data_IF_889737729831
#
_entry.id   IF_889737729831
#
_cell.length_a   1.000
_cell.length_b   1.000
_cell.length_c   1.000
_cell.angle_alpha   90.00
_cell.angle_beta   90.00
_cell.angle_gamma   90.00
#
_symmetry.space_group_name_H-M   'P 1'
#
loop_
_entity.id
_entity.type
_entity.pdbx_description
1 polymer ?
#
# COMPACT_ATOMS: atom_id res chain seq x y z
N UNK A 1 44.25 -14.38 20.94
CA UNK A 1 43.24 -13.62 21.83
C UNK A 1 42.07 -13.17 20.63
N UNK A 2 41.07 -13.49 20.83
CA UNK A 2 39.98 -13.58 20.22
C UNK A 2 39.45 -11.78 21.22
N UNK A 3 39.35 -10.33 20.02
CA UNK A 3 38.66 -9.66 20.17
C UNK A 3 37.05 -9.52 19.57
N UNK A 4 36.34 -8.87 20.11
CA UNK A 4 34.58 -8.31 19.50
C UNK A 4 35.04 -7.62 18.67
N UNK A 5 34.73 -7.92 17.47
CA UNK A 5 34.95 -6.28 16.37
C UNK A 5 33.35 -6.29 16.35
N UNK A 6 33.33 -4.90 16.63
CA UNK A 6 31.28 -4.32 15.93
C UNK A 6 31.90 -4.23 14.75
N UNK A 7 31.52 -5.07 13.85
CA UNK A 7 30.87 -4.64 12.41
C UNK A 7 29.59 -4.23 11.73
N UNK A 8 29.71 -2.71 11.58
CA UNK A 8 28.30 -2.23 10.69
C UNK A 8 28.82 -2.56 9.31
N UNK A 9 27.59 -3.48 9.29
CA UNK A 9 27.42 -4.04 7.32
C UNK A 9 27.36 -2.32 6.42
N UNK A 10 28.02 -2.08 5.75
CA UNK A 10 28.21 -1.00 4.64
C UNK A 10 26.70 -0.91 3.89
N UNK A 11 26.22 -1.89 4.19
CA UNK A 11 24.85 -1.65 3.16
C UNK A 11 23.59 -1.19 4.29
N UNK A 12 23.48 -1.34 5.68
CA UNK A 12 22.17 -1.18 6.10
C UNK A 12 22.45 -0.10 6.96
N UNK A 13 21.59 0.88 5.56
CA UNK A 13 21.49 2.08 6.75
C UNK A 13 20.35 1.84 8.34
N UNK A 14 21.75 2.65 9.19
CA UNK A 14 21.07 2.68 10.24
C UNK A 14 22.03 1.57 11.29
N UNK A 15 22.06 2.23 12.60
CA UNK A 15 22.85 1.49 13.71
C UNK A 15 21.66 0.45 14.06
N UNK A 16 22.04 -1.17 14.96
CA UNK A 16 21.05 -2.05 15.66
C UNK A 16 21.19 -3.15 14.69
N UNK A 17 22.03 -3.69 13.93
CA UNK A 17 21.83 -5.16 13.74
C UNK A 17 23.23 -5.80 14.77
N UNK A 18 22.66 -6.09 15.99
CA UNK A 18 22.81 -6.74 17.06
C UNK A 18 23.49 -8.05 16.46
N UNK A 19 24.12 -8.53 17.20
CA UNK A 19 24.92 -9.88 17.03
C UNK A 19 26.20 -10.50 17.44
N UNK A 20 26.30 -12.19 17.63
CA UNK A 20 27.67 -11.85 18.55
C UNK A 20 28.63 -12.50 17.36
N UNK A 21 29.72 -11.71 17.07
CA UNK A 21 30.78 -12.13 15.83
C UNK A 21 31.95 -12.75 16.28
N UNK A 22 32.74 -13.24 15.50
CA UNK A 22 33.67 -13.91 15.95
C UNK A 22 35.17 -13.70 14.73
N UNK A 23 35.93 -13.28 14.97
CA UNK A 23 36.86 -13.15 13.78
C UNK A 23 38.10 -13.70 14.50
N UNK A 24 39.16 -14.69 13.43
CA UNK A 24 40.41 -15.59 14.01
C UNK A 24 41.44 -14.80 13.62
N UNK A 25 42.53 -14.08 14.28
CA UNK A 25 43.61 -13.46 13.74
C UNK A 25 44.38 -14.29 13.44
N UNK A 26 45.36 -14.73 12.23
CA UNK A 26 46.17 -15.91 11.89
C UNK A 26 46.94 -14.55 10.96
N UNK A 27 48.22 -15.22 11.03
CA UNK A 27 49.11 -14.54 10.11
C UNK A 27 48.72 -13.03 9.74
N UNK A 28 48.64 -12.22 10.91
CA UNK A 28 48.83 -10.81 10.94
C UNK A 28 47.32 -10.28 10.16
N UNK A 29 46.51 -10.63 10.29
CA UNK A 29 45.01 -10.49 9.49
C UNK A 29 43.95 -11.09 10.11
N UNK A 30 42.98 -10.32 9.97
CA UNK A 30 42.07 -10.57 10.49
C UNK A 30 41.29 -11.40 9.79
N UNK A 31 40.11 -12.87 9.88
CA UNK A 31 39.41 -13.13 9.05
C UNK A 31 38.05 -12.09 8.93
N UNK A 32 37.11 -12.95 7.98
CA UNK A 32 35.90 -12.31 7.72
C UNK A 32 35.37 -12.60 9.08
N UNK A 33 34.28 -11.50 9.87
CA UNK A 33 33.35 -11.72 10.74
C UNK A 33 32.03 -12.89 10.80
N UNK A 34 32.34 -13.87 11.39
CA UNK A 34 31.49 -14.93 11.34
C UNK A 34 30.69 -14.85 12.69
N UNK A 35 29.27 -15.00 12.16
CA UNK A 35 28.04 -14.71 13.38
C UNK A 35 28.37 -15.90 13.90
N UNK A 36 28.54 -15.82 15.84
CA UNK A 36 28.30 -16.93 16.42
C UNK A 36 27.25 -17.26 17.12
N UNK A 37 27.16 -18.80 17.77
CA UNK A 37 26.30 -19.19 17.71
C UNK A 37 25.57 -17.96 19.42
N UNK A 38 24.37 -17.45 19.59
CA UNK A 38 23.54 -17.05 20.35
C UNK A 38 22.71 -18.07 21.07
N UNK A 39 22.87 -18.68 22.31
CA UNK A 39 22.54 -19.91 23.04
C UNK A 39 20.61 -19.08 22.92
N UNK A 40 19.98 -19.72 22.82
CA UNK A 40 17.85 -19.11 22.93
C UNK A 40 17.53 -20.46 23.68
N UNK A 41 16.44 -19.73 24.55
CA UNK A 41 15.81 -21.08 24.83
C UNK A 41 14.44 -21.35 24.11
N UNK A 42 13.94 -22.83 23.69
CA UNK A 42 12.65 -23.10 22.52
C UNK A 42 12.25 -21.54 22.55
N UNK A 43 11.25 -21.64 21.34
CA UNK A 43 10.58 -20.56 20.79
C UNK A 43 9.17 -21.25 22.04
N UNK A 44 8.50 -20.23 22.64
CA UNK A 44 7.57 -20.84 23.42
C UNK A 44 6.09 -20.31 22.53
N UNK A 45 6.00 -19.10 21.97
CA UNK A 45 4.89 -18.56 21.09
C UNK A 45 5.96 -17.75 19.69
N UNK A 46 4.79 -17.89 18.71
CA UNK A 46 5.19 -16.50 17.81
C UNK A 46 4.19 -15.93 16.88
N UNK A 47 4.22 -15.31 16.33
CA UNK A 47 3.88 -14.13 15.22
C UNK A 47 4.15 -13.73 14.26
N UNK A 48 3.76 -13.66 12.99
CA UNK A 48 3.77 -13.09 11.64
C UNK A 48 3.07 -12.35 11.63
N UNK A 49 4.13 -10.75 10.64
CA UNK A 49 2.88 -9.92 10.88
C UNK A 49 3.49 -9.72 9.14
N UNK A 50 2.71 -9.12 8.25
CA UNK A 50 2.88 -8.53 6.85
C UNK A 50 1.87 -7.20 6.78
N UNK A 51 2.84 -6.11 5.95
CA UNK A 51 1.68 -4.98 5.83
C UNK A 51 1.51 -4.93 4.63
N UNK A 52 0.28 -4.63 4.54
CA UNK A 52 0.02 -3.96 3.05
C UNK A 52 -0.22 -2.70 3.14
N UNK A 53 0.67 -1.74 2.10
CA UNK A 53 0.00 -0.20 1.87
C UNK A 53 -0.64 -0.18 0.42
N UNK A 54 -1.48 -0.40 -0.27
CA UNK A 54 -2.33 -0.50 -1.44
C UNK A 54 -1.99 1.20 -1.93
N UNK A 55 -1.52 1.28 -3.11
CA UNK A 55 -1.34 2.72 -3.77
C UNK A 55 -3.03 3.52 -3.66
N UNK A 56 -4.00 2.61 -4.06
CA UNK A 56 -5.23 2.77 -4.44
C UNK A 56 -6.14 2.71 -3.02
N UNK A 57 -7.36 3.65 -3.15
CA UNK A 57 -8.32 3.04 -1.99
C UNK A 57 -8.93 1.84 -1.93
N UNK A 58 -9.67 1.32 -1.62
CA UNK A 58 -9.71 -0.25 -1.24
C UNK A 58 -10.95 -0.33 -1.86
N UNK A 59 -11.75 0.29 -2.49
CA UNK A 59 -12.82 0.25 -3.55
C UNK A 59 -12.17 0.30 -4.74
N UNK A 60 -10.92 1.14 -5.30
CA UNK A 60 -10.34 0.40 -7.16
C UNK A 60 -9.85 -1.09 -6.80
N UNK A 61 -9.75 -1.47 -5.91
CA UNK A 61 -9.09 -2.51 -5.65
C UNK A 61 -10.10 -3.95 -6.19
N UNK A 62 -10.59 -4.93 -7.11
CA UNK A 62 -11.25 -6.25 -7.01
C UNK A 62 -10.61 -7.01 -5.20
N UNK A 63 -11.77 -7.09 -5.01
CA UNK A 63 -11.28 -8.00 -3.70
C UNK A 63 -10.79 -9.61 -3.83
N UNK A 64 -10.14 -9.93 -3.43
CA UNK A 64 -9.08 -11.19 -3.36
C UNK A 64 -9.04 -11.70 -2.34
N UNK A 65 -8.42 -13.14 -2.33
CA UNK A 65 -8.37 -14.24 -1.37
C UNK A 65 -6.70 -14.02 -0.71
N UNK A 66 -6.52 -13.75 0.14
CA UNK A 66 -4.93 -14.00 0.39
C UNK A 66 -4.67 -14.89 1.56
N UNK A 67 -3.64 -15.79 1.51
CA UNK A 67 -3.43 -17.07 2.73
C UNK A 67 -1.53 -16.50 3.00
N UNK A 68 -1.57 -16.79 3.94
CA UNK A 68 -0.58 -17.05 4.94
C UNK A 68 0.20 -18.26 5.21
N UNK A 69 1.62 -18.11 5.10
CA UNK A 69 2.37 -19.44 5.22
C UNK A 69 3.51 -19.18 6.00
N UNK A 70 4.16 -19.71 6.96
CA UNK A 70 4.96 -19.85 7.82
C UNK A 70 5.80 -21.46 7.43
N UNK A 71 7.23 -21.41 6.56
CA UNK A 71 7.41 -22.84 5.96
C UNK A 71 6.34 -23.90 5.26
N UNK A 72 6.07 -23.42 4.40
CA UNK A 72 4.89 -23.90 3.97
C UNK A 72 3.67 -24.32 4.81
N UNK A 73 3.66 -24.07 5.89
CA UNK A 73 2.38 -24.61 6.92
C UNK A 73 1.73 -23.33 6.89
N UNK A 74 0.26 -22.96 6.51
CA UNK A 74 -0.66 -22.55 6.52
C UNK A 74 -1.00 -22.09 7.68
N UNK A 75 -0.67 -20.47 8.20
CA UNK A 75 -1.50 -19.14 9.38
C UNK A 75 -2.68 -19.02 9.10
N UNK A 76 -3.21 -18.50 8.10
CA UNK A 76 -3.96 -17.95 8.10
C UNK A 76 -4.88 -17.93 6.73
N UNK A 77 -6.26 -17.11 6.49
CA UNK A 77 -6.55 -16.90 5.12
C UNK A 77 -7.52 -15.75 5.20
N UNK A 78 -7.49 -14.92 4.55
CA UNK A 78 -8.19 -14.14 4.50
C UNK A 78 -9.45 -13.61 2.82
N UNK A 79 -10.31 -14.35 2.96
CA UNK A 79 -11.17 -14.30 1.76
C UNK A 79 -12.19 -13.22 1.26
N UNK A 80 -12.23 -12.53 -0.05
CA UNK A 80 -13.15 -11.51 -0.13
C UNK A 80 -12.64 -10.11 -0.22
N UNK A 81 -11.42 -9.83 0.14
CA UNK A 81 -10.71 -8.44 0.91
C UNK A 81 -10.17 -7.57 0.00
N UNK A 82 -10.00 -6.68 -0.03
CA UNK A 82 -8.33 -5.88 -0.35
C UNK A 82 -7.75 -5.69 0.80
N UNK A 83 -6.63 -6.28 0.82
CA UNK A 83 -5.47 -6.07 2.03
C UNK A 83 -5.06 -4.48 2.21
N UNK A 84 -5.24 -4.23 3.33
CA UNK A 84 -4.55 -3.34 3.93
C UNK A 84 -4.25 -2.76 5.49
N UNK A 85 -3.22 -2.39 5.76
CA UNK A 85 -2.53 -2.34 6.78
C UNK A 85 -1.88 -3.49 7.29
N UNK A 86 -2.01 -3.84 8.22
CA UNK A 86 -0.71 -4.72 9.16
C UNK A 86 -1.63 -6.19 9.38
N UNK A 87 -1.70 -7.18 8.95
CA UNK A 87 -2.28 -8.57 9.19
C UNK A 87 -1.48 -8.92 10.06
N UNK A 88 -1.13 -9.31 11.57
CA UNK A 88 -1.00 -10.20 12.39
C UNK A 88 -1.48 -11.65 12.96
N UNK A 89 -0.78 -12.67 12.42
CA UNK A 89 -1.16 -13.87 12.78
C UNK A 89 -0.01 -15.05 14.06
N UNK A 90 -0.43 -15.67 14.66
CA UNK A 90 -0.20 -16.76 15.30
C UNK A 90 0.47 -17.18 14.73
N UNK A 91 1.48 -17.86 14.72
CA UNK A 91 2.36 -18.51 13.89
C UNK A 91 2.38 -20.17 14.95
N UNK A 92 2.55 -21.25 14.26
CA UNK A 92 2.44 -22.71 15.46
C UNK A 92 3.77 -22.92 15.35
N UNK A 93 4.65 -22.64 16.77
CA UNK A 93 5.87 -23.01 17.23
C UNK A 93 6.67 -24.25 16.36
N UNK A 94 5.92 -25.41 16.18
CA UNK A 94 6.69 -26.47 15.88
C UNK A 94 6.39 -25.94 13.89
N UNK A 95 6.12 -24.96 13.72
CA UNK A 95 6.13 -24.73 12.30
C UNK A 95 7.62 -24.21 11.79
N UNK A 96 8.18 -23.01 12.80
CA UNK A 96 9.25 -22.50 12.81
C UNK A 96 10.44 -23.15 12.73
N UNK A 97 11.52 -23.28 12.23
CA UNK A 97 12.88 -23.27 12.14
C UNK A 97 13.71 -22.86 12.98
N UNK A 98 14.11 -23.01 14.03
CA UNK A 98 14.52 -22.74 15.09
C UNK A 98 15.92 -23.86 15.90
N UNK A 99 16.68 -22.94 16.06
CA UNK A 99 18.08 -24.30 16.87
C UNK A 99 18.04 -23.93 18.06
N UNK A 100 18.19 -25.05 18.70
CA UNK A 100 18.19 -25.23 20.51
C UNK A 100 19.99 -25.61 20.74
N UNK A 101 20.51 -25.01 19.65
CA UNK A 101 22.15 -25.43 19.88
C UNK A 101 22.99 -24.82 18.95
N UNK A 102 24.02 -24.62 19.05
CA UNK A 102 25.19 -24.29 18.05
C UNK A 102 24.93 -24.81 16.64
N UNK A 103 24.92 -24.48 15.20
CA UNK A 103 24.54 -25.37 14.20
C UNK A 103 26.07 -26.59 14.03
N UNK A 104 26.11 -27.42 13.59
CA UNK A 104 27.27 -28.16 13.24
C UNK A 104 28.16 -27.47 11.44
N UNK A 105 29.17 -27.09 11.60
CA UNK A 105 29.90 -26.13 10.61
C UNK A 105 29.35 -26.15 9.06
N UNK A 106 28.68 -27.80 8.73
CA UNK A 106 28.40 -28.21 7.21
C UNK A 106 27.02 -28.07 7.38
N UNK A 107 26.26 -27.37 8.15
CA UNK A 107 24.28 -27.45 8.55
C UNK A 107 23.84 -26.24 9.09
N UNK A 108 24.00 -24.66 8.69
CA UNK A 108 23.48 -23.46 9.09
C UNK A 108 21.89 -23.69 9.49
N UNK A 109 21.76 -22.83 10.49
CA UNK A 109 20.07 -23.02 10.82
C UNK A 109 19.61 -22.67 9.09
N UNK A 110 18.34 -23.58 8.82
CA UNK A 110 17.85 -22.41 7.88
C UNK A 110 17.08 -21.50 8.20
N UNK A 111 16.68 -20.59 7.27
CA UNK A 111 15.80 -19.39 7.87
C UNK A 111 13.88 -19.81 8.00
N UNK A 112 13.37 -19.43 8.58
CA UNK A 112 12.01 -19.36 8.69
C UNK A 112 11.62 -17.99 6.87
N UNK A 113 10.57 -18.54 6.33
CA UNK A 113 10.02 -18.42 5.47
C UNK A 113 8.79 -18.24 5.27
N UNK A 114 8.28 -16.57 5.51
CA UNK A 114 7.47 -16.30 5.44
C UNK A 114 6.39 -15.92 4.07
N UNK A 115 5.69 -16.60 3.36
CA UNK A 115 4.87 -16.84 2.24
C UNK A 115 3.36 -16.15 2.23
N UNK A 116 3.51 -15.30 0.98
CA UNK A 116 1.98 -14.69 0.98
C UNK A 116 1.04 -14.96 -0.85
N UNK A 117 0.43 -15.64 -0.33
CA UNK A 117 -0.16 -16.38 -1.46
C UNK A 117 -1.84 -15.10 -1.74
N UNK A 118 -1.81 -14.67 -2.98
CA UNK A 118 -3.08 -13.90 -3.69
C UNK A 118 -3.86 -14.35 -4.44
N UNK A 119 -4.48 -14.48 -4.45
CA UNK A 119 -5.39 -15.54 -5.41
C UNK A 119 -6.74 -14.36 -5.66
N UNK A 120 -7.56 -14.25 -7.37
CA UNK A 120 -8.53 -13.25 -7.80
C UNK A 120 -7.54 -11.97 -8.11
N UNK A 121 -6.53 -11.99 -8.48
CA UNK A 121 -5.92 -10.83 -9.09
C UNK A 121 -5.81 -10.72 -10.35
N UNK A 122 -6.45 -9.27 -10.48
CA UNK A 122 -6.45 -9.03 -12.43
C UNK A 122 -5.21 -9.19 -12.78
N UNK A 123 -5.17 -8.94 -13.99
CA UNK A 123 -3.91 -8.80 -15.32
C UNK A 123 -3.10 -7.59 -15.38
N UNK A 124 -3.69 -6.71 -14.17
CA UNK A 124 -3.36 -5.22 -14.63
C UNK A 124 -2.93 -4.63 -12.54
N UNK A 125 -2.68 -5.44 -11.91
CA UNK A 125 -2.44 -4.84 -10.61
C UNK A 125 -1.09 -5.29 -9.74
N UNK A 126 -0.71 -4.27 -9.05
CA UNK A 126 0.83 -5.00 -8.68
C UNK A 126 0.24 -5.09 -6.82
N UNK A 127 1.07 -6.26 -6.37
CA UNK A 127 0.61 -6.39 -4.50
C UNK A 127 2.13 -5.26 -4.72
N UNK A 128 1.82 -4.66 -3.34
CA UNK A 128 3.22 -4.65 -2.10
C UNK A 128 3.21 -4.92 -0.93
N UNK A 129 3.58 -5.60 -0.20
CA UNK A 129 3.73 -6.43 0.88
C UNK A 129 4.67 -5.71 0.56
N UNK A 130 4.95 -4.32 1.72
CA UNK A 130 5.96 -3.50 1.98
C UNK A 130 6.72 -4.05 3.07
N UNK A 131 6.32 -4.59 4.28
CA UNK A 131 6.94 -5.25 5.90
C UNK A 131 6.28 -6.23 5.95
N UNK A 132 7.49 -8.02 6.21
CA UNK A 132 7.12 -8.94 6.79
C UNK A 132 8.24 -8.41 8.37
N UNK A 133 7.21 -9.22 9.54
CA UNK A 133 8.09 -9.35 10.57
C UNK A 133 7.41 -10.92 11.30
N UNK A 134 8.74 -11.23 12.06
CA UNK A 134 7.71 -12.13 12.76
C UNK A 134 8.52 -12.27 14.21
N UNK A 135 7.41 -12.13 15.42
CA UNK A 135 7.84 -12.25 16.40
C UNK A 135 8.01 -13.22 17.20
N UNK A 136 9.25 -13.75 18.23
CA UNK A 136 9.45 -15.03 18.96
C UNK A 136 9.20 -14.56 20.08
N UNK A 137 8.80 -15.63 21.49
CA UNK A 137 8.55 -15.26 22.64
C UNK A 137 9.32 -16.75 23.01
N UNK A 138 10.50 -16.20 23.84
CA UNK A 138 11.79 -17.18 24.16
C UNK A 138 11.26 -17.19 26.06
N UNK A 139 11.93 -18.28 26.79
CA UNK A 139 12.04 -18.19 27.84
C UNK A 139 13.36 -17.30 28.55
N UNK A 140 14.08 -17.11 27.71
CA UNK A 140 15.01 -16.54 27.70
C UNK A 140 15.97 -16.10 26.24
N UNK A 141 16.87 -15.57 26.31
CA UNK A 141 17.18 -15.05 25.34
C UNK A 141 18.44 -14.14 25.69
N UNK A 142 19.83 -14.30 25.24
CA UNK A 142 21.07 -13.51 25.58
C UNK A 142 21.46 -12.74 24.41
N UNK A 143 21.28 -11.36 24.97
CA UNK A 143 21.81 -10.37 23.89
C UNK A 143 23.14 -9.75 24.52
N UNK A 144 24.29 -9.39 23.78
CA UNK A 144 25.71 -8.64 24.01
C UNK A 144 25.14 -6.90 24.11
N UNK A 145 25.47 -6.22 25.63
CA UNK A 145 25.49 -4.84 25.25
C UNK A 145 26.72 -4.92 25.36
N UNK A 146 27.17 -3.41 24.62
CA UNK A 146 28.59 -2.83 24.89
C UNK A 146 28.38 -1.28 25.11
N UNK A 147 28.82 -1.27 26.48
CA UNK A 147 28.14 0.24 27.03
C UNK A 147 29.67 0.56 27.57
N UNK A 148 29.41 1.73 27.85
CA UNK A 148 31.19 3.20 28.52
C UNK A 148 31.12 2.23 29.66
N UNK A 149 30.14 1.85 30.59
CA UNK A 149 30.27 1.78 32.11
C UNK A 149 28.96 1.06 32.55
N UNK A 150 28.91 0.50 33.34
CA UNK A 150 27.58 -0.21 33.99
C UNK A 150 26.44 0.45 34.33
N UNK A 151 26.54 1.37 34.44
CA UNK A 151 25.20 2.29 34.78
C UNK A 151 24.35 2.75 33.09
N UNK A 152 25.47 2.79 32.16
CA UNK A 152 24.71 2.74 30.96
C UNK A 152 24.44 1.42 30.34
N UNK A 153 25.55 0.02 30.43
CA UNK A 153 24.90 -1.60 30.30
C UNK A 153 23.52 -1.50 31.19
N UNK A 154 23.30 -1.01 32.28
CA UNK A 154 21.89 -1.20 33.43
C UNK A 154 20.77 -0.76 32.35
N UNK A 155 20.95 0.79 31.54
CA UNK A 155 20.01 1.44 31.03
C UNK A 155 19.80 0.90 29.79
N UNK A 156 20.96 0.59 29.10
CA UNK A 156 20.42 -0.32 27.70
C UNK A 156 19.76 -1.51 28.08
N UNK A 157 20.08 -2.62 29.02
CA UNK A 157 19.20 -3.55 29.16
C UNK A 157 18.17 -3.31 29.40
N UNK A 158 17.52 -2.58 29.98
CA UNK A 158 16.08 -2.03 29.95
C UNK A 158 15.30 -1.09 28.81
N UNK A 159 15.59 -0.71 28.61
CA UNK A 159 15.14 -0.01 26.76
C UNK A 159 15.03 -1.59 26.30
N UNK A 160 15.97 -2.66 25.75
CA UNK A 160 15.64 -3.45 24.85
C UNK A 160 16.18 -2.79 23.55
N UNK A 161 16.01 -3.51 22.41
CA UNK A 161 16.06 -3.69 21.11
C UNK A 161 14.95 -3.81 20.46
N UNK A 162 15.19 -2.99 19.07
CA UNK A 162 13.95 -3.31 18.17
C UNK A 162 14.03 -4.79 17.67
N UNK A 163 15.15 -5.43 18.02
CA UNK A 163 15.09 -6.87 17.29
C UNK A 163 15.06 -7.63 18.94
N UNK A 164 15.08 -7.02 20.35
CA UNK A 164 15.01 -8.10 21.66
C UNK A 164 14.80 -7.61 22.16
N UNK A 165 13.45 -7.44 22.57
CA UNK A 165 12.59 -6.76 23.62
C UNK A 165 12.74 -7.93 25.07
N UNK A 166 13.58 -6.82 25.73
CA UNK A 166 13.37 -7.65 27.50
C UNK A 166 13.01 -6.57 28.04
N UNK A 167 11.90 -6.55 29.14
CA UNK A 167 10.86 -6.06 30.13
C UNK A 167 10.21 -5.35 29.52
N UNK A 168 9.73 -5.13 28.31
CA UNK A 168 8.93 -4.28 27.48
C UNK A 168 7.61 -4.54 27.20
N UNK A 169 6.62 -3.75 27.32
CA UNK A 169 5.29 -4.13 26.38
C UNK A 169 5.49 -3.48 25.15
N UNK A 170 5.03 -4.05 24.13
CA UNK A 170 5.15 -4.02 22.60
C UNK A 170 3.49 -4.42 22.16
N UNK A 171 3.25 -3.18 22.11
CA UNK A 171 2.01 -2.98 21.37
C UNK A 171 1.49 -2.63 19.83
N UNK A 172 1.07 -4.13 19.10
CA UNK A 172 1.19 -4.02 17.82
C UNK A 172 -0.28 -3.35 17.33
N UNK A 173 -0.61 -2.71 16.53
CA UNK A 173 -1.94 -2.72 15.49
C UNK A 173 -2.10 -3.40 14.55
N UNK A 174 -3.24 -4.25 14.63
CA UNK A 174 -3.52 -4.68 13.28
C UNK A 174 -4.82 -5.26 12.36
N UNK A 175 -4.94 -5.37 11.62
CA UNK A 175 -5.96 -5.36 10.41
C UNK A 175 -6.82 -5.94 10.51
N UNK A 176 -6.74 -7.47 10.57
CA UNK A 176 -6.92 -8.79 10.44
C UNK A 176 -8.88 -8.87 10.17
N UNK A 177 -9.44 -8.63 11.69
CA UNK A 177 -10.68 -7.83 11.46
C UNK A 177 -11.33 -6.78 10.58
N UNK A 178 -10.53 -5.96 10.44
CA UNK A 178 -10.71 -4.81 9.60
C UNK A 178 -11.57 -4.82 8.36
N UNK A 179 -12.48 -4.32 8.54
CA UNK A 179 -13.78 -3.79 7.01
C UNK A 179 -13.61 -2.60 6.91
N UNK A 180 -13.07 -2.12 5.95
CA UNK A 180 -13.31 -0.44 5.74
C UNK A 180 -14.68 0.17 5.49
N UNK A 181 -15.56 0.46 5.83
CA UNK A 181 -16.28 0.94 5.34
C UNK A 181 -16.57 1.47 3.71
N UNK A 182 -18.09 0.87 3.43
CA UNK A 182 -17.70 1.30 1.49
C UNK A 182 -18.45 2.94 1.39
N UNK A 183 -19.10 2.85 2.64
CA UNK A 183 -19.84 4.65 2.53
C UNK A 183 -19.45 5.23 4.14
N UNK A 184 -19.69 6.07 4.60
CA UNK A 184 -19.70 7.00 5.55
C UNK A 184 -20.60 7.65 5.29
N UNK A 185 -21.70 8.12 6.39
CA UNK A 185 -23.15 9.18 6.67
C UNK A 185 -22.50 9.72 7.16
N UNK A 186 -22.66 11.51 7.12
CA UNK A 186 -22.81 12.19 8.37
C UNK A 186 -23.89 11.94 9.50
N UNK A 187 -23.19 11.87 10.32
CA UNK A 187 -24.42 11.74 11.67
C UNK A 187 -24.17 9.87 11.93
N UNK A 188 -24.40 9.11 11.02
CA UNK A 188 -24.09 7.80 11.40
C UNK A 188 -23.02 7.18 12.11
N UNK A 189 -23.09 6.31 12.88
CA UNK A 189 -21.53 5.28 13.51
C UNK A 189 -21.59 3.80 12.79
N UNK A 190 -20.60 3.95 12.56
CA UNK A 190 -19.88 2.60 11.84
C UNK A 190 -18.92 2.11 12.66
N UNK A 191 -19.00 0.94 12.88
CA UNK A 191 -18.31 0.00 13.84
C UNK A 191 -16.88 -0.58 12.74
N UNK A 192 -16.02 -0.74 13.59
CA UNK A 192 -14.92 -0.98 12.95
C UNK A 192 -13.93 -1.77 13.66
N UNK A 193 -13.40 -3.14 13.37
CA UNK A 193 -12.58 -4.17 14.24
C UNK A 193 -11.38 -3.86 14.01
N UNK A 194 -10.28 -2.83 15.22
CA UNK A 194 -8.99 -3.02 15.43
C UNK A 194 -8.60 -3.99 15.97
N UNK A 195 -7.94 -4.61 15.64
CA UNK A 195 -6.96 -5.67 16.22
C UNK A 195 -5.36 -5.20 17.01
N UNK A 196 -5.30 -5.83 18.56
CA UNK A 196 -4.31 -5.17 19.37
C UNK A 196 -3.72 -6.65 19.94
N UNK A 197 -2.21 -6.37 20.01
CA UNK A 197 -1.31 -7.86 20.11
C UNK A 197 -0.45 -7.41 21.17
N UNK A 198 -0.40 -7.73 21.87
CA UNK A 198 0.96 -7.50 22.85
C UNK A 198 1.87 -8.56 22.57
N UNK A 199 3.17 -7.75 21.61
CA UNK A 199 4.04 -8.28 21.99
C UNK A 199 5.41 -8.65 22.45
N UNK A 200 4.99 -7.74 23.24
CA UNK A 200 6.16 -7.86 24.36
C UNK A 200 6.10 -8.29 25.37
N UNK A 201 6.62 -8.85 26.22
CA UNK A 201 7.01 -9.90 27.36
C UNK A 201 7.00 -9.41 28.91
N UNK A 202 6.33 -8.00 28.68
CA UNK A 202 5.30 -7.77 30.22
C UNK A 202 3.90 -7.39 29.42
N UNK A 203 3.21 -7.12 30.98
CA UNK A 203 1.47 -7.37 30.25
C UNK A 203 1.39 -5.71 30.12
N UNK A 204 0.88 -5.49 28.75
CA UNK A 204 0.63 -4.03 28.99
C UNK A 204 -0.37 -3.34 30.21
N UNK A 205 -0.85 -2.02 30.94
CA UNK A 205 -1.42 -1.35 31.04
C UNK A 205 -3.18 -1.46 30.51
N UNK A 206 -4.48 -1.03 30.63
CA UNK A 206 -5.42 -0.45 30.07
C UNK A 206 -4.93 0.69 29.39
N UNK A 207 -5.51 0.51 27.73
CA UNK A 207 -5.55 2.05 27.17
C UNK A 207 -6.15 2.14 26.26
N UNK A 208 -6.43 3.04 25.25
CA UNK A 208 -7.49 3.95 24.72
C UNK A 208 -7.08 4.11 22.73
N UNK A 209 -7.45 3.11 22.52
CA UNK A 209 -7.51 3.19 20.36
C UNK A 209 -7.92 4.75 20.44
N UNK A 210 -7.51 5.54 19.41
CA UNK A 210 -8.25 6.98 18.99
C UNK A 210 -8.11 7.10 17.45
N UNK A 211 -9.01 7.18 16.88
CA UNK A 211 -9.42 7.28 15.29
C UNK A 211 -9.38 8.38 15.21
N UNK A 212 -8.59 8.82 13.88
CA UNK A 212 -8.57 10.28 13.14
C UNK A 212 -9.45 10.23 11.78
N UNK A 213 -9.55 10.97 11.79
CA UNK A 213 -10.48 11.38 10.36
C UNK A 213 -9.72 12.78 9.73
N UNK A 214 -8.56 13.01 8.80
CA UNK A 214 -7.97 13.72 8.51
C UNK A 214 -7.68 15.11 9.69
N UNK A 215 -6.14 13.94 10.70
CA UNK A 215 -6.51 15.01 11.87
C UNK A 215 -7.75 15.41 12.91
N UNK A 216 -8.68 14.83 12.62
CA UNK A 216 -9.81 15.37 13.42
C UNK A 216 -10.44 14.08 14.36
N UNK A 217 -10.43 13.84 15.29
CA UNK A 217 -11.11 12.46 16.16
C UNK A 217 -12.45 12.21 15.80
N UNK A 218 -12.76 11.50 15.02
CA UNK A 218 -13.79 10.28 14.21
C UNK A 218 -14.34 9.04 15.28
N UNK A 219 -13.35 8.57 16.36
CA UNK A 219 -14.03 7.51 17.01
C UNK A 219 -12.81 7.11 18.03
N UNK A 220 -13.30 6.57 19.06
CA UNK A 220 -12.22 5.91 20.02
C UNK A 220 -12.96 4.33 20.57
N UNK A 221 -12.11 3.38 20.92
CA UNK A 221 -12.15 2.32 21.76
C UNK A 221 -11.44 1.95 23.22
N UNK A 222 -12.16 1.81 24.13
CA UNK A 222 -11.17 1.17 25.40
C UNK A 222 -10.61 -0.40 25.03
N UNK A 223 -9.04 -0.44 25.97
CA UNK A 223 -8.89 -1.90 25.30
C UNK A 223 -8.17 -2.34 26.31
N UNK A 224 -8.66 -3.26 27.38
CA UNK A 224 -8.13 -4.19 28.76
C UNK A 224 -6.23 -3.98 28.84
N UNK A 225 -5.96 -4.34 29.72
CA UNK A 225 -4.46 -4.95 29.92
C UNK A 225 -4.51 -6.26 29.04
N UNK A 226 -3.30 -6.15 28.28
CA UNK A 226 -3.12 -7.56 27.34
C UNK A 226 -2.10 -8.33 28.22
N UNK A 227 -2.20 -9.52 28.91
CA UNK A 227 -1.37 -10.55 28.90
C UNK A 227 0.06 -10.26 27.88
N UNK A 228 1.65 -11.35 27.61
CA UNK A 228 2.96 -11.12 27.32
C UNK A 228 1.99 -12.08 25.80
N UNK A 229 2.39 -11.75 24.95
CA UNK A 229 2.02 -12.03 23.62
C UNK A 229 0.40 -12.91 23.06
N UNK A 230 -0.52 -11.97 24.08
CA UNK A 230 -1.84 -12.02 23.48
C UNK A 230 -2.24 -10.98 23.01
N UNK A 231 -3.87 -10.83 22.45
CA UNK A 231 -4.68 -10.04 21.45
C UNK A 231 -5.93 -9.65 21.89
N UNK A 232 -6.57 -9.17 21.68
CA UNK A 232 -8.02 -8.60 21.59
C UNK A 232 -8.61 -8.02 20.20
N UNK A 233 -9.85 -7.94 20.07
CA UNK A 233 -10.10 -7.16 19.20
C UNK A 233 -11.42 -5.72 19.65
N UNK A 234 -10.95 -4.47 19.15
CA UNK A 234 -11.65 -3.42 19.48
C UNK A 234 -12.63 -3.02 18.65
N UNK A 235 -13.84 -2.55 19.12
CA UNK A 235 -14.44 -2.25 17.82
C UNK A 235 -14.88 -0.82 18.24
N UNK A 236 -14.15 0.09 17.00
CA UNK A 236 -14.23 1.46 17.30
C UNK A 236 -15.81 1.77 16.23
N UNK A 237 -16.19 3.00 17.29
CA UNK A 237 -17.35 3.35 17.02
C UNK A 237 -17.26 4.50 15.41
N UNK A 238 -17.17 4.89 14.41
CA UNK A 238 -16.19 5.83 13.49
C UNK A 238 -17.71 6.67 13.01
N UNK A 239 -16.79 7.85 12.97
CA UNK A 239 -18.14 9.25 12.77
C UNK A 239 -17.43 9.65 11.29
N UNK A 240 -18.12 10.13 10.38
CA UNK A 240 -17.84 11.36 9.66
C UNK A 240 -17.36 12.17 10.30
N UNK A 241 -16.03 13.58 9.89
CA UNK A 241 -15.38 14.35 10.54
C UNK A 241 -16.42 15.62 10.20
N UNK A 242 -16.66 15.97 11.24
CA UNK A 242 -17.35 17.51 11.07
C UNK A 242 -16.81 18.40 10.30
N UNK A 243 -18.36 18.56 9.42
CA UNK A 243 -18.07 19.43 8.11
C UNK A 243 -17.45 18.58 6.92
N UNK A 244 -16.92 17.44 6.87
CA UNK A 244 -16.70 16.00 5.78
C UNK A 244 -18.00 15.87 4.88
N UNK A 245 -18.00 16.18 3.39
CA UNK A 245 -18.31 15.84 2.20
C UNK A 245 -18.52 14.33 1.89
N UNK A 246 -19.49 13.31 1.97
CA UNK A 246 -19.82 12.45 1.44
C UNK A 246 -19.24 11.96 -0.15
N UNK A 247 -18.09 11.24 0.00
CA UNK A 247 -16.79 10.85 -1.22
C UNK A 247 -15.99 11.74 -1.32
N UNK A 248 -15.69 12.76 -0.50
CA UNK A 248 -14.21 13.45 -0.17
C UNK A 248 -13.50 12.61 0.49
N UNK A 249 -11.66 12.94 0.61
CA UNK A 249 -10.64 12.43 0.41
C UNK A 249 -10.95 11.72 2.08
N UNK A 250 -10.50 10.90 2.50
CA UNK A 250 -10.31 10.63 4.29
C UNK A 250 -9.60 9.66 4.16
N UNK A 251 -8.68 10.28 4.97
CA UNK A 251 -7.73 9.15 5.43
C UNK A 251 -8.17 9.11 7.11
N UNK A 252 -8.31 7.25 7.02
CA UNK A 252 -8.51 7.52 9.17
C UNK A 252 -6.79 6.79 9.07
N UNK A 253 -6.56 7.37 10.53
CA UNK A 253 -5.62 6.61 10.85
C UNK A 253 -6.00 6.26 12.52
N UNK A 254 -5.69 5.44 12.90
CA UNK A 254 -5.84 4.31 14.16
C UNK A 254 -4.46 4.25 14.80
N UNK A 255 -4.45 5.39 16.31
CA UNK A 255 -3.20 5.12 17.16
C UNK A 255 -3.83 4.61 18.43
N UNK A 256 -2.82 4.16 19.02
CA UNK A 256 -2.54 3.87 20.45
C UNK A 256 -1.69 4.51 21.04
N UNK A 257 -1.58 5.25 22.05
CA UNK A 257 -0.32 6.01 22.69
C UNK A 257 -0.64 4.96 24.40
N UNK A 258 0.71 4.66 24.10
CA UNK A 258 0.93 3.89 25.17
C UNK A 258 2.59 4.14 25.83
N UNK A 259 2.92 4.29 26.81
CA UNK A 259 4.08 4.85 27.94
C UNK A 259 5.06 3.39 27.38
N UNK A 260 5.77 3.62 27.14
CA UNK A 260 7.44 2.87 27.68
C UNK A 260 6.70 1.18 26.72
N UNK A 261 6.11 1.91 25.59
CA UNK A 261 6.25 0.59 24.66
C UNK A 261 7.84 0.84 23.50
N UNK A 262 7.93 -0.28 23.40
CA UNK A 262 9.21 -1.30 22.93
C UNK A 262 9.45 -0.45 21.36
N UNK A 263 8.41 -0.14 20.61
CA UNK A 263 7.94 0.10 19.35
C UNK A 263 6.54 0.55 18.92
N UNK A 264 6.97 2.12 19.12
CA UNK A 264 5.75 3.07 18.87
C UNK A 264 5.49 2.99 17.60
N UNK A 265 6.41 2.96 16.59
CA UNK A 265 5.92 2.62 14.85
C UNK A 265 4.41 1.12 14.76
N UNK A 266 4.51 0.98 15.50
CA UNK A 266 3.92 -0.47 15.61
C UNK A 266 2.19 0.04 16.09
N UNK A 267 2.48 0.68 16.92
CA UNK A 267 1.15 1.98 17.59
C UNK A 267 0.59 2.30 16.85
N UNK A 268 0.42 2.29 15.22
CA UNK A 268 -0.11 2.73 14.20
C UNK A 268 -0.92 2.11 12.61
N UNK A 269 -1.90 2.31 12.42
CA UNK A 269 -1.98 1.81 10.99
C UNK A 269 -3.41 3.19 10.51
N UNK A 270 -2.45 3.07 9.19
CA UNK A 270 -3.18 3.78 8.39
C UNK A 270 -4.38 3.50 7.13
N UNK A 271 -5.32 4.25 6.92
CA UNK A 271 -6.35 3.51 6.32
C UNK A 271 -6.41 4.88 5.29
N UNK A 272 -6.66 4.25 3.99
CA UNK A 272 -7.49 5.37 2.85
C UNK A 272 -9.11 4.39 2.62
N UNK A 273 -10.15 5.47 3.79
CA UNK A 273 -11.14 5.27 3.08
C UNK A 273 -11.66 5.93 1.84
N UNK A 274 -11.43 7.02 1.48
CA UNK A 274 -11.83 7.39 0.74
C UNK A 274 -10.23 8.64 -0.20
N UNK A 275 -9.81 7.81 -0.95
CA UNK A 275 -8.42 8.84 -1.64
C UNK A 275 -8.93 9.46 -2.72
N UNK A 276 -8.33 10.49 -2.53
CA UNK A 276 -8.16 11.56 -4.16
C UNK A 276 -7.06 10.54 -4.88
N UNK A 277 -7.94 10.51 -5.99
CA UNK A 277 -6.85 9.71 -7.48
C UNK A 277 -5.99 11.03 -7.36
N UNK A 278 -4.33 10.74 -7.39
CA UNK A 278 -3.36 11.54 -8.16
C UNK A 278 -4.10 11.08 -9.70
N UNK A 279 -3.82 12.88 -10.20
CA UNK A 279 -4.39 12.57 -11.60
C UNK A 279 -3.59 11.75 -12.53
N UNK A 280 -2.47 11.68 -12.68
CA UNK A 280 -1.44 11.16 -13.20
C UNK A 280 -1.58 9.51 -13.04
N UNK A 281 -2.51 8.91 -12.01
CA UNK A 281 -2.32 7.72 -11.77
C UNK A 281 -3.75 7.14 -12.20
N UNK A 282 -5.26 7.91 -12.34
CA UNK A 282 -6.18 7.48 -12.84
C UNK A 282 -6.86 7.03 -13.78
N UNK A 283 -5.70 6.70 -14.25
CA UNK A 283 -6.03 6.54 -15.65
C UNK A 283 -6.66 7.69 -16.41
N UNK A 284 -7.16 8.21 -17.87
CA UNK A 284 -7.25 9.13 -18.10
C UNK A 284 -9.07 9.51 -17.21
N UNK A 285 -8.52 10.81 -16.79
CA UNK A 285 -9.71 11.09 -16.71
C UNK A 285 -11.19 11.18 -17.24
N UNK A 286 -12.10 10.74 -17.19
CA UNK A 286 -13.22 10.86 -17.50
C UNK A 286 -13.53 12.33 -18.06
N UNK A 287 -13.44 12.53 -19.49
CA UNK A 287 -13.86 13.92 -19.60
C UNK A 287 -14.76 14.67 -18.91
N UNK A 288 -14.54 15.74 -18.33
CA UNK A 288 -14.93 16.75 -17.44
C UNK A 288 -15.72 17.76 -18.48
N UNK A 289 -17.26 18.51 -17.99
CA UNK A 289 -17.73 19.12 -19.05
C UNK A 289 -16.74 20.63 -19.13
N UNK A 290 -16.67 21.31 -20.61
CA UNK A 290 -15.75 22.20 -20.99
C UNK A 290 -16.13 23.58 -21.73
N UNK A 291 -16.13 24.34 -21.03
CA UNK A 291 -16.63 25.54 -21.79
C UNK A 291 -15.89 25.68 -23.38
N UNK A 292 -16.55 25.16 -24.06
CA UNK A 292 -15.91 25.06 -25.82
C UNK A 292 -15.73 27.05 -26.27
N UNK A 293 -16.15 27.81 -25.53
CA UNK A 293 -15.94 29.26 -26.10
C UNK A 293 -14.68 29.50 -25.48
N UNK A 294 -14.27 29.05 -24.28
CA UNK A 294 -12.40 29.12 -24.05
C UNK A 294 -11.81 28.62 -24.55
N UNK A 295 -12.08 27.80 -25.39
CA UNK A 295 -10.71 27.16 -26.20
C UNK A 295 -10.24 28.53 -27.26
N UNK A 296 -8.35 28.18 -27.01
CA UNK A 296 -7.76 29.16 -27.94
C UNK A 296 -8.04 29.24 -29.38
N UNK A 297 -7.56 30.90 -29.75
CA UNK A 297 -8.41 30.42 -31.12
C UNK A 297 -7.75 30.06 -31.77
N UNK A 298 -8.72 29.10 -32.97
CA UNK A 298 -7.58 28.17 -33.75
C UNK A 298 -7.32 26.81 -33.64
N UNK A 299 -7.81 26.25 -32.38
CA UNK A 299 -7.47 25.34 -31.92
C UNK A 299 -8.75 24.10 -32.46
N UNK A 300 -10.23 24.74 -32.18
CA UNK A 300 -11.26 23.76 -33.33
C UNK A 300 -11.38 24.03 -34.27
N UNK A 301 -10.78 22.58 -35.10
CA UNK A 301 -11.19 22.75 -36.60
C UNK A 301 -12.56 22.24 -36.68
N UNK A 302 -12.89 22.59 -37.89
CA UNK A 302 -14.13 21.74 -38.69
C UNK A 302 -14.26 20.27 -39.34
N UNK A 303 -14.26 19.52 -38.88
CA UNK A 303 -14.44 18.48 -39.82
C UNK A 303 -15.23 17.63 -40.41
N UNK A 304 -15.21 18.38 -41.59
CA UNK A 304 -16.82 17.72 -42.43
C UNK A 304 -16.07 16.36 -42.76
N UNK A 305 -16.78 15.12 -41.28
CA UNK A 305 -16.70 14.00 -42.01
C UNK A 305 -17.63 13.24 -43.00
N UNK A 306 -17.07 13.15 -44.26
CA UNK A 306 -17.89 11.62 -45.36
C UNK A 306 -17.92 10.78 -44.74
N UNK A 307 -18.73 9.83 -45.88
CA UNK A 307 -18.67 8.67 -45.51
C UNK A 307 -17.32 7.79 -45.73
N UNK A 308 -17.04 6.81 -45.32
CA UNK A 308 -15.93 5.84 -45.72
C UNK A 308 -15.07 6.03 -46.54
N UNK A 309 -15.88 5.98 -47.84
CA UNK A 309 -15.04 6.64 -48.97
C UNK A 309 -14.35 7.99 -49.33
N UNK A 310 -14.81 8.72 -48.39
CA UNK A 310 -14.29 10.01 -48.39
C UNK A 310 -14.12 10.17 -47.27
N UNK A 311 -13.13 9.95 -46.23
CA UNK A 311 -12.94 10.13 -44.81
C UNK A 311 -12.25 11.41 -44.59
N UNK A 312 -12.69 11.98 -43.23
CA UNK A 312 -11.51 13.19 -43.04
C UNK A 312 -10.22 13.29 -42.31
N UNK A 313 -9.69 13.24 -42.89
CA UNK A 313 -8.10 13.45 -42.55
C UNK A 313 -7.50 14.62 -42.12
N UNK A 314 -6.89 14.69 -41.08
CA UNK A 314 -5.93 16.19 -40.22
C UNK A 314 -4.94 15.50 -39.62
N UNK A 315 -3.75 16.35 -39.59
CA UNK A 315 -2.73 16.36 -39.11
C UNK A 315 -2.94 16.96 -37.26
N UNK A 316 -1.90 15.88 -36.71
CA UNK A 316 -2.08 15.78 -35.11
C UNK A 316 -0.90 17.29 -34.86
N UNK A 317 -1.42 18.24 -33.79
CA UNK A 317 -0.26 18.50 -32.98
C UNK A 317 -0.84 19.04 -31.72
N UNK A 318 0.24 19.63 -30.82
CA UNK A 318 -0.56 20.39 -29.28
C UNK A 318 -1.56 21.19 -30.22
N UNK A 319 -1.38 21.91 -30.91
CA UNK A 319 -2.40 23.23 -31.35
C UNK A 319 -3.95 22.74 -31.89
N UNK A 320 -3.92 21.77 -32.73
CA UNK A 320 -4.77 21.08 -33.41
C UNK A 320 -4.97 19.96 -32.79
N UNK A 321 -5.89 20.03 -31.62
CA UNK A 321 -6.42 18.33 -31.20
C UNK A 321 -7.39 18.36 -31.31
N UNK A 322 -8.51 19.89 -31.31
CA UNK A 322 -9.98 19.53 -31.20
C UNK A 322 -10.41 19.60 -32.58
N UNK A 323 -11.78 18.76 -32.66
CA UNK A 323 -12.36 18.97 -33.80
C UNK A 323 -14.02 18.97 -33.40
N UNK A 324 -14.68 19.52 -34.39
CA UNK A 324 -16.07 20.02 -34.58
C UNK A 324 -16.31 18.92 -35.91
N UNK A 325 -17.18 17.69 -35.44
CA UNK A 325 -17.74 17.15 -36.38
C UNK A 325 -19.31 17.15 -36.31
N UNK A 326 -19.53 17.80 -37.62
CA UNK A 326 -21.22 17.66 -37.71
C UNK A 326 -21.73 15.64 -38.46
N UNK A 327 -22.99 15.94 -37.35
CA UNK A 327 -23.85 14.40 -36.58
C UNK A 327 -24.67 14.60 -38.23
N UNK A 328 -25.05 13.43 -39.16
CA UNK A 328 -26.02 13.13 -40.34
C UNK A 328 -26.99 12.95 -39.02
N UNK A 329 -28.46 12.38 -40.08
CA UNK A 329 -29.84 12.05 -39.67
C UNK A 329 -29.57 10.99 -38.63
N UNK A 330 -28.44 9.65 -38.76
CA UNK A 330 -27.88 8.77 -38.13
C UNK A 330 -26.84 8.20 -38.67
N UNK A 331 -26.15 7.61 -37.59
CA UNK A 331 -24.52 6.67 -38.35
C UNK A 331 -23.66 6.27 -37.03
N UNK A 332 -23.23 5.71 -37.34
CA UNK A 332 -21.59 5.46 -36.62
C UNK A 332 -20.37 6.72 -36.89
N UNK A 333 -20.00 6.96 -35.99
CA UNK A 333 -18.58 7.84 -36.21
C UNK A 333 -17.11 6.97 -36.16
N UNK A 334 -16.85 6.47 -36.77
CA UNK A 334 -15.68 5.75 -36.89
C UNK A 334 -14.10 6.74 -36.94
N UNK A 335 -13.38 6.38 -35.90
CA UNK A 335 -12.16 7.24 -35.62
C UNK A 335 -10.96 6.57 -35.54
N UNK A 336 -9.99 7.00 -36.20
CA UNK A 336 -8.32 6.17 -36.29
C UNK A 336 -7.96 7.37 -36.57
N UNK A 337 -6.15 7.06 -35.52
CA UNK A 337 -5.36 7.59 -35.33
C UNK A 337 -4.18 6.95 -36.22
N UNK A 338 -3.62 7.39 -37.00
CA UNK A 338 -2.81 6.77 -37.70
C UNK A 338 -1.01 7.48 -37.53
N UNK A 339 -0.31 6.72 -37.78
CA UNK A 339 1.59 7.56 -38.11
C UNK A 339 2.38 6.74 -36.52
N UNK A 340 3.15 7.25 -36.71
CA UNK A 340 4.62 6.57 -35.72
C UNK A 340 4.12 7.03 -34.54
N UNK A 341 3.37 8.45 -33.94
CA UNK A 341 3.23 8.64 -32.87
C UNK A 341 1.72 8.25 -32.46
N UNK A 342 0.69 7.39 -33.09
CA UNK A 342 -0.37 6.82 -32.81
C UNK A 342 -0.32 6.57 -31.52
N UNK A 343 0.21 5.82 -30.56
CA UNK A 343 0.53 5.05 -29.28
C UNK A 343 0.84 6.39 -28.55
N UNK A 344 0.89 7.17 -28.68
CA UNK A 344 1.00 8.69 -27.91
C UNK A 344 -0.31 9.14 -27.44
N UNK A 345 -1.37 9.18 -28.39
CA UNK A 345 -3.15 9.47 -28.04
C UNK A 345 -3.09 8.49 -26.95
N UNK A 346 -3.47 9.26 -25.75
CA UNK A 346 -3.82 8.70 -24.70
C UNK A 346 -4.91 8.51 -24.27
N UNK A 347 -6.35 9.24 -25.24
CA UNK A 347 -7.67 9.61 -24.99
C UNK A 347 -8.41 9.75 -25.75
N UNK A 348 -9.52 9.37 -26.38
CA UNK A 348 -10.01 10.31 -27.32
C UNK A 348 -11.33 10.65 -26.23
N UNK A 349 -11.31 12.04 -25.91
CA UNK A 349 -12.87 12.33 -25.70
C UNK A 349 -13.97 13.26 -26.40
N UNK A 350 -15.17 12.88 -26.39
CA UNK A 350 -16.74 13.54 -27.12
C UNK A 350 -16.77 14.20 -26.04
N UNK A 351 -17.75 15.52 -26.59
CA UNK A 351 -18.72 16.23 -26.03
C UNK A 351 -19.84 16.46 -26.94
N UNK A 352 -21.05 17.21 -25.86
CA UNK A 352 -22.21 17.45 -27.26
C UNK A 352 -21.90 18.91 -27.20
N UNK A 353 -22.93 19.56 -28.15
CA UNK A 353 -23.15 20.65 -28.31
C UNK A 353 -22.63 21.84 -27.57
N UNK A 354 -22.83 21.63 -26.14
CA UNK A 354 -22.62 22.23 -24.99
C UNK A 354 -21.54 21.98 -24.26
N UNK A 355 -20.66 21.09 -24.90
CA UNK A 355 -19.81 21.01 -24.28
C UNK A 355 -19.64 20.17 -22.98
N UNK A 356 -20.41 19.53 -22.74
CA UNK A 356 -20.63 18.11 -21.53
C UNK A 356 -19.96 17.26 -22.20
N UNK A 357 -19.72 16.51 -21.23
CA UNK A 357 -19.26 15.34 -21.89
C UNK A 357 -19.55 14.42 -21.91
N UNK A 358 -19.67 12.95 -22.99
CA UNK A 358 -20.39 11.85 -23.51
C UNK A 358 -19.41 10.85 -22.58
N UNK A 359 -20.37 10.58 -21.60
CA UNK A 359 -19.38 9.05 -20.43
C UNK A 359 -19.90 7.95 -21.57
N UNK A 360 -19.43 6.97 -21.89
CA UNK A 360 -19.38 5.47 -22.38
C UNK A 360 -20.58 4.98 -21.35
N UNK A 361 -21.94 4.69 -21.40
CA UNK A 361 -22.78 4.06 -20.40
C UNK A 361 -22.50 2.25 -21.12
N UNK A 362 -21.57 2.26 -22.01
CA UNK A 362 -21.26 1.00 -22.51
C UNK A 362 -19.78 1.21 -23.48
N UNK A 363 -19.41 0.15 -24.18
CA UNK A 363 -18.43 0.33 -25.36
C UNK A 363 -19.02 1.14 -26.70
N UNK A 364 -20.15 1.62 -26.71
CA UNK A 364 -20.71 2.63 -27.22
C UNK A 364 -20.94 4.23 -26.94
N UNK A 365 -20.69 5.17 -27.48
CA UNK A 365 -21.12 6.55 -27.51
C UNK A 365 -22.96 6.97 -28.22
N UNK A 366 -23.36 7.18 -27.54
CA UNK A 366 -24.52 7.90 -28.08
C UNK A 366 -24.75 9.75 -27.86
N UNK A 367 -24.63 10.37 -29.42
CA UNK A 367 -24.46 11.81 -29.73
C UNK A 367 -25.84 12.38 -29.77
N UNK A 368 -26.42 13.53 -29.07
CA UNK A 368 -27.56 13.78 -30.38
C UNK A 368 -27.55 15.57 -30.75
N UNK A 369 -27.66 15.56 -31.84
CA UNK A 369 -28.13 17.44 -32.16
C UNK A 369 -27.16 17.61 -33.25
N UNK A 370 -26.60 18.26 -33.57
CA UNK A 370 -26.39 19.05 -34.90
C UNK A 370 -24.68 18.65 -35.61
N UNK A 371 -24.06 18.44 -34.30
CA UNK A 371 -22.38 18.19 -34.14
C UNK A 371 -22.25 17.45 -32.82
N UNK A 372 -20.87 16.91 -32.82
CA UNK A 372 -20.32 17.05 -31.56
C UNK A 372 -19.16 17.28 -31.49
N UNK A 373 -18.42 17.59 -30.77
CA UNK A 373 -17.07 18.04 -30.15
C UNK A 373 -15.85 16.75 -29.73
N UNK A 374 -14.67 16.68 -31.02
CA UNK A 374 -13.79 15.18 -30.24
C UNK A 374 -12.56 16.00 -29.63
N UNK A 375 -12.08 15.95 -28.68
CA UNK A 375 -10.66 16.06 -28.38
C UNK A 375 -9.73 14.73 -28.59
N UNK A 376 -8.64 15.13 -29.21
CA UNK A 376 -7.52 13.87 -29.08
C UNK A 376 -6.89 14.79 -27.90
N UNK A 377 -6.54 13.68 -26.71
CA UNK A 377 -5.88 13.93 -25.57
C UNK A 377 -4.42 13.48 -25.99
N UNK A 378 -3.50 14.32 -25.59
CA UNK A 378 -2.00 14.04 -25.78
C UNK A 378 -1.51 14.13 -24.19
N UNK A 379 -0.82 13.26 -23.76
CA UNK A 379 0.92 13.38 -22.98
C UNK A 379 1.19 15.13 -22.75
N UNK A 380 0.93 15.51 -21.46
CA UNK A 380 2.15 16.89 -21.89
C UNK A 380 3.47 16.75 -22.33
N UNK A 381 3.63 18.23 -23.02
CA UNK A 381 4.66 18.29 -23.60
C UNK A 381 5.14 17.37 -24.57
N UNK A 382 4.04 16.37 -25.31
CA UNK A 382 4.52 15.35 -26.13
C UNK A 382 4.83 16.00 -27.75
N UNK A 383 5.71 15.94 -28.35
CA UNK A 383 5.69 16.28 -29.52
C UNK A 383 5.31 14.92 -30.52
N UNK A 384 4.38 15.75 -31.48
CA UNK A 384 3.78 14.90 -32.76
C UNK A 384 4.25 15.07 -33.69
N UNK A 385 5.39 13.83 -34.67
CA UNK A 385 5.63 13.84 -36.38
C UNK A 385 4.41 14.56 -36.97
N UNK A 386 5.25 15.25 -37.79
CA UNK A 386 4.30 15.87 -39.07
C UNK A 386 3.43 14.38 -39.65
N UNK A 387 3.55 13.15 -39.42
CA UNK A 387 3.21 12.52 -40.18
C UNK A 387 1.88 11.04 -39.14
N UNK A 388 1.99 11.68 -38.43
CA UNK A 388 0.62 11.28 -37.35
C UNK A 388 -0.76 12.19 -37.75
N UNK A 389 -1.59 11.56 -37.87
CA UNK A 389 -2.97 11.59 -38.77
C UNK A 389 -4.26 11.09 -38.08
N UNK A 390 -5.17 12.14 -37.74
CA UNK A 390 -6.68 11.67 -37.42
C UNK A 390 -7.58 11.42 -38.74
N UNK A 391 -8.34 10.26 -38.64
CA UNK A 391 -8.63 9.85 -39.93
C UNK A 391 -9.92 9.82 -39.07
N UNK A 392 -11.64 10.12 -39.76
CA UNK A 392 -12.64 10.34 -38.92
C UNK A 392 -13.76 10.05 -40.36
N UNK A 393 -14.94 8.90 -40.13
CA UNK A 393 -15.89 8.66 -41.14
C UNK A 393 -17.27 8.43 -40.64
N UNK A 394 -18.13 8.43 -41.43
CA UNK A 394 -19.73 7.99 -40.78
C UNK A 394 -19.92 6.73 -41.61
N UNK A 395 -20.16 5.94 -40.88
CA UNK A 395 -20.79 4.58 -41.21
C UNK A 395 -21.88 4.19 -41.27
#
# INVERSE_FOLDING_TARGET
YMRPVPAADPGAGGHEAGGHFAAGYKNGRWSAPTRLFTPEAPVENAAVAVEFTPPFASAHYKPMDIGFEVNGRKVAEVKGRTPSGRYLYRAPVESLNYQNGPPPDDQPPSPNAVTVRSRGIGPGNFHIAQKCAMYSKHDWLQDCLVAADPAEADTLARLGTTDVRHNVVDLVLASNGTELPRSLQPGQQTPVRIGVFNAGDLPSKPARLKALGNDSEVGGADIPALAPFTGTQAVVQLKAPAGWLPGAPLKLSVSIDHEGDADPSTNQLDFYLFRELDKAIAGPEAASAVDLASLPPGSLTEAPAGGKDQPFESALSPARRWFRVPIPESGDLQIEVNGPDASLVDRLDLFDTEGRALHPESDRWSARGSHLHLRVGLPDGAGLSADTRLRLWWE
#
